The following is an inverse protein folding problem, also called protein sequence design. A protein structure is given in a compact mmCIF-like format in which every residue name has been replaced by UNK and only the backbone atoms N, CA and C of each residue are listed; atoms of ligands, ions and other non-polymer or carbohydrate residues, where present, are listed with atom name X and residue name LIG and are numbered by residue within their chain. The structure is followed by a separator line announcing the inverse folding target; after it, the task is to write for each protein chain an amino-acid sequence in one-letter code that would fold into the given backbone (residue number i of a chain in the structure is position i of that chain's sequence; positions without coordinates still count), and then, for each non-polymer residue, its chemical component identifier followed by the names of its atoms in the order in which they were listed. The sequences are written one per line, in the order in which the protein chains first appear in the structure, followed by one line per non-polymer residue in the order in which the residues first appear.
data_IF_504783064804
#
_entry.id   IF_504783064804
#
_cell.length_a   1.000
_cell.length_b   1.000
_cell.length_c   1.000
_cell.angle_alpha   90.00
_cell.angle_beta   90.00
_cell.angle_gamma   90.00
#
_symmetry.space_group_name_H-M   'P 1'
#
loop_
_entity.id
_entity.type
_entity.pdbx_description
1 polymer ?
#
# COMPACT_ATOMS: atom_id res chain seq x y z
N UNK A 1 6.56 30.13 -20.05
CA UNK A 1 7.32 29.39 -19.40
C UNK A 1 6.19 28.10 -18.83
N UNK A 2 6.90 27.02 -19.45
CA UNK A 2 5.66 25.75 -19.54
C UNK A 2 6.06 25.60 -17.93
N UNK A 3 5.54 24.94 -17.46
CA UNK A 3 5.02 24.33 -15.99
C UNK A 3 6.02 22.81 -16.01
N UNK A 4 6.64 22.69 -15.51
CA UNK A 4 7.56 21.25 -15.59
C UNK A 4 6.23 20.28 -14.90
N UNK A 5 6.15 18.94 -15.23
CA UNK A 5 4.96 18.03 -14.24
C UNK A 5 5.97 17.68 -13.25
N UNK A 6 5.02 18.30 -12.17
CA UNK A 6 5.71 18.34 -10.45
C UNK A 6 5.77 16.39 -10.70
N UNK A 7 7.08 16.05 -10.77
CA UNK A 7 6.70 14.79 -9.98
C UNK A 7 5.78 14.08 -9.64
N UNK A 8 5.24 12.85 -10.03
CA UNK A 8 3.53 12.57 -9.70
C UNK A 8 3.42 11.99 -8.25
N UNK A 9 3.69 12.84 -7.27
CA UNK A 9 3.48 12.61 -5.93
C UNK A 9 2.38 12.67 -5.46
N UNK A 10 1.39 11.12 -5.25
CA UNK A 10 -0.10 11.63 -5.47
C UNK A 10 -0.26 10.44 -3.77
N UNK A 11 -0.62 11.29 -2.24
CA UNK A 11 -0.87 10.45 -1.41
C UNK A 11 -2.13 9.14 -1.78
N UNK A 12 -1.79 8.25 -2.00
CA UNK A 12 -2.92 6.93 -2.33
C UNK A 12 -3.56 6.61 -1.49
N UNK A 13 -3.85 7.55 -0.15
CA UNK A 13 -4.82 6.81 0.96
C UNK A 13 -3.69 7.57 2.19
N UNK A 14 -4.58 7.15 3.53
CA UNK A 14 -3.57 7.19 4.53
C UNK A 14 -2.41 5.83 4.79
N UNK A 15 -1.48 6.01 4.72
CA UNK A 15 -0.50 4.73 5.16
C UNK A 15 0.19 4.61 3.72
N UNK A 16 -0.11 5.04 2.90
CA UNK A 16 0.54 4.43 1.23
C UNK A 16 1.16 6.02 0.26
N UNK A 17 2.33 5.58 0.06
CA UNK A 17 3.17 6.53 -0.93
C UNK A 17 2.96 5.85 -2.39
N UNK A 18 2.61 6.63 -3.20
CA UNK A 18 2.06 6.47 -4.60
C UNK A 18 3.49 6.98 -5.16
N UNK A 19 3.85 6.44 -6.74
CA UNK A 19 4.58 6.93 -7.57
C UNK A 19 3.99 6.27 -9.39
N UNK A 20 4.20 7.93 -10.03
CA UNK A 20 3.44 6.70 -11.21
C UNK A 20 5.17 6.54 -11.87
N UNK A 21 5.07 5.27 -12.79
CA UNK A 21 5.87 4.52 -13.69
C UNK A 21 5.88 5.00 -14.99
N UNK A 22 6.92 4.81 -16.06
CA UNK A 22 6.45 5.13 -17.51
C UNK A 22 5.26 3.69 -18.38
N UNK A 23 4.77 3.28 -17.28
CA UNK A 23 3.72 1.69 -17.36
C UNK A 23 2.63 1.53 -16.49
N UNK A 24 2.98 2.66 -15.63
CA UNK A 24 1.99 2.17 -14.72
C UNK A 24 2.38 2.62 -13.24
N UNK A 25 1.71 2.09 -12.14
CA UNK A 25 1.78 2.54 -10.99
C UNK A 25 2.44 1.85 -9.78
N UNK A 26 2.85 2.26 -9.13
CA UNK A 26 3.71 1.97 -7.47
C UNK A 26 2.85 2.21 -6.62
N UNK A 27 2.94 1.17 -6.02
CA UNK A 27 2.64 2.52 -4.04
C UNK A 27 2.84 1.48 -2.94
N UNK A 28 4.05 2.10 -2.17
CA UNK A 28 4.73 2.11 -1.13
C UNK A 28 3.77 2.01 -0.02
N UNK A 29 3.99 0.95 1.39
CA UNK A 29 3.43 0.95 2.60
C UNK A 29 4.49 2.16 3.18
N UNK A 30 3.63 2.97 4.07
CA UNK A 30 4.84 4.05 4.91
C UNK A 30 5.19 3.48 6.47
N UNK A 31 4.38 2.44 6.77
CA UNK A 31 4.91 1.19 7.67
C UNK A 31 4.82 0.22 7.64
N UNK A 32 6.07 0.15 8.13
CA UNK A 32 6.49 -1.64 8.29
C UNK A 32 5.44 -2.13 9.14
N UNK A 33 5.27 -3.72 7.90
CA UNK A 33 4.89 -4.88 8.13
C UNK A 33 5.56 -5.22 9.25
N UNK A 34 4.64 -6.29 10.08
CA UNK A 34 5.15 -7.72 10.96
C UNK A 34 5.64 -8.74 10.16
N UNK A 35 6.32 -9.69 10.32
CA UNK A 35 6.62 -11.18 10.69
C UNK A 35 5.23 -12.12 10.39
N UNK A 36 4.62 -11.96 11.02
CA UNK A 36 3.57 -12.53 11.06
C UNK A 36 2.32 -11.68 9.88
N UNK A 37 2.14 -10.28 9.57
CA UNK A 37 1.52 -10.02 8.55
C UNK A 37 2.52 -10.17 6.94
N UNK A 38 3.69 -10.16 6.99
CA UNK A 38 4.34 -10.94 5.62
C UNK A 38 3.61 -11.88 5.35
N UNK A 39 4.07 -12.95 6.43
CA UNK A 39 3.65 -14.20 6.34
C UNK A 39 1.97 -14.93 5.64
N UNK A 40 1.55 -13.91 6.31
CA UNK A 40 0.13 -13.58 5.95
C UNK A 40 -0.54 -13.07 4.39
N UNK A 41 0.52 -12.61 3.53
CA UNK A 41 0.05 -12.38 2.42
C UNK A 41 -0.18 -10.58 2.21
N UNK A 42 0.02 -9.65 3.63
CA UNK A 42 0.35 -8.61 3.37
C UNK A 42 1.87 -7.91 2.73
N UNK A 43 1.54 -7.27 1.52
CA UNK A 43 2.33 -6.61 0.58
C UNK A 43 2.35 -5.59 0.94
N UNK A 44 3.87 -4.79 1.23
CA UNK A 44 4.87 -3.15 1.22
C UNK A 44 4.60 -2.45 0.19
N UNK A 45 4.51 -3.12 -1.09
CA UNK A 45 4.45 -2.47 -2.20
C UNK A 45 3.41 -3.00 -3.07
N UNK A 46 2.57 -2.29 -3.92
CA UNK A 46 1.62 -3.07 -5.01
C UNK A 46 1.43 -1.95 -6.09
N UNK A 47 1.51 -2.63 -7.61
CA UNK A 47 1.56 -2.15 -8.94
C UNK A 47 0.60 -2.37 -9.44
N UNK A 48 -0.11 -1.37 -10.23
CA UNK A 48 -1.07 -1.20 -10.87
C UNK A 48 -1.14 -0.97 -12.44
N UNK A 49 -1.84 -0.69 -13.35
CA UNK A 49 -1.69 0.07 -14.79
C UNK A 49 -2.39 1.31 -14.75
N UNK A 50 -3.57 1.55 -14.02
CA UNK A 50 -3.97 2.57 -13.43
C UNK A 50 -3.92 3.23 -12.33
N UNK A 51 -4.39 4.48 -11.97
CA UNK A 51 -4.73 5.02 -10.24
C UNK A 51 -6.12 4.04 -9.77
N UNK A 52 -6.81 4.03 -10.39
CA UNK A 52 -7.96 3.41 -10.02
C UNK A 52 -7.92 2.29 -9.60
N UNK A 53 -7.51 1.17 -10.05
CA UNK A 53 -6.42 -0.15 -9.88
C UNK A 53 -5.47 0.13 -8.59
N UNK A 54 -4.92 0.98 -8.59
CA UNK A 54 -3.98 0.90 -7.08
C UNK A 54 -4.63 1.67 -6.14
N UNK A 55 -5.52 2.57 -6.82
CA UNK A 55 -6.32 2.65 -5.38
C UNK A 55 -6.64 1.61 -4.57
N UNK A 56 -7.63 0.67 -5.20
CA UNK A 56 -8.18 -0.33 -5.01
C UNK A 56 -7.22 -1.49 -4.15
N UNK A 57 -6.18 -1.80 -5.01
CA UNK A 57 -5.52 -2.10 -3.99
C UNK A 57 -4.51 -1.76 -2.74
N UNK A 58 -4.48 -0.68 -2.48
CA UNK A 58 -3.88 -0.15 -1.19
C UNK A 58 -5.02 -0.46 -0.35
N UNK A 59 -6.54 -0.11 -0.77
CA UNK A 59 -7.52 0.28 -0.02
C UNK A 59 -7.31 -1.64 0.71
N UNK A 60 -7.53 -2.42 -0.22
CA UNK A 60 -7.53 -3.98 -0.23
C UNK A 60 -6.12 -4.39 1.02
N UNK A 61 -5.13 -3.95 0.52
CA UNK A 61 -3.83 -4.24 1.41
C UNK A 61 -3.77 -3.71 2.98
N UNK A 62 -4.62 -2.45 3.31
CA UNK A 62 -4.88 -2.21 4.33
C UNK A 62 -6.08 -3.27 5.14
N UNK A 63 -7.00 -2.92 4.55
CA UNK A 63 -8.24 -3.82 5.12
C UNK A 63 -6.89 -5.52 5.43
N UNK A 64 -6.58 -6.10 4.58
CA UNK A 64 -5.98 -7.33 5.19
C UNK A 64 -5.13 -7.04 5.99
N UNK A 65 -4.50 -5.87 6.14
CA UNK A 65 -3.12 -5.91 7.11
C UNK A 65 -3.79 -5.82 8.36
N UNK A 66 -5.07 -4.89 8.79
CA UNK A 66 -5.89 -4.65 10.24
C UNK A 66 -6.16 -6.03 10.52
N UNK A 67 -7.27 -7.12 9.67
CA UNK A 67 -7.66 -8.12 9.84
C UNK A 67 -6.54 -9.13 10.38
N UNK A 68 -5.43 -9.16 10.03
CA UNK A 68 -4.16 -9.84 10.20
C UNK A 68 -3.72 -9.24 11.49
N UNK A 69 -3.29 -8.25 11.65
CA UNK A 69 -3.35 -7.66 13.14
C UNK A 69 -4.06 -7.72 14.43
N UNK A 70 -5.00 -7.89 14.26
CA UNK A 70 -6.13 -8.04 14.90
C UNK A 70 -6.48 -9.75 15.29
N UNK A 71 -5.59 -10.52 14.08
CA UNK A 71 -5.19 -12.25 14.23
C UNK A 71 -4.12 -12.25 15.31
N UNK A 72 -3.22 -11.64 14.83
CA UNK A 72 -1.76 -11.80 15.45
C UNK A 72 -1.89 -11.20 16.89
N UNK A 73 -2.77 -10.28 17.55
CA UNK A 73 -2.82 -10.02 18.49
C UNK A 73 -4.05 -10.41 19.37
N UNK A 74 -4.14 -11.43 18.89
CA UNK A 74 -5.71 -13.00 19.70
C UNK A 74 -4.74 -13.98 19.75
N UNK A 75 -3.37 -13.98 18.91
CA UNK A 75 -2.54 -15.10 19.22
C UNK A 75 -1.68 -15.21 20.27
N UNK A 76 -1.73 -13.85 20.96
CA UNK A 76 -0.27 -13.08 21.70
C UNK A 76 -1.25 -12.94 22.97
N UNK A 77 -2.54 -13.02 23.17
CA UNK A 77 -3.54 -12.98 24.91
C UNK A 77 -3.08 -14.45 25.16
N UNK A 78 -3.07 -14.65 26.43
CA UNK A 78 -2.76 -15.89 27.24
C UNK A 78 -3.67 -16.76 27.39
#
# INVERSE_FOLDING_TARGET
MADSPKNGHMPFGPGWYGEAMGNGFVARRLDRLTDYQLLNGCLPEVQALDEGELWLLCDAQTRLAERIALAESIRRQP
#
